data_IF_976314657072
#
_entry.id   IF_976314657072
#
_cell.length_a   1.000
_cell.length_b   1.000
_cell.length_c   1.000
_cell.angle_alpha   90.00
_cell.angle_beta   90.00
_cell.angle_gamma   90.00
#
_symmetry.space_group_name_H-M   'P 1'
#
loop_
_entity.id
_entity.type
_entity.pdbx_description
1 polymer ?
#
# COMPACT_ATOMS: atom_id res chain seq x y z
N UNK A 1 12.81 -21.24 16.67
CA UNK A 1 11.81 -20.33 15.49
C UNK A 1 10.20 -20.34 15.96
N UNK A 2 10.43 -19.57 16.42
CA UNK A 2 8.72 -19.00 17.33
C UNK A 2 8.11 -18.99 15.86
N UNK A 3 7.51 -19.78 15.30
CA UNK A 3 6.04 -19.83 14.18
C UNK A 3 5.09 -18.50 14.81
N UNK A 4 5.62 -17.43 14.85
CA UNK A 4 4.57 -16.19 14.84
C UNK A 4 3.47 -16.53 13.72
N UNK A 5 2.17 -17.39 13.94
CA UNK A 5 1.00 -17.07 13.39
C UNK A 5 1.09 -15.99 12.30
N UNK A 6 1.35 -16.33 11.06
CA UNK A 6 1.14 -15.51 9.73
C UNK A 6 -0.55 -15.38 9.16
N UNK A 7 -1.21 -15.51 10.49
CA UNK A 7 -2.94 -16.40 10.46
C UNK A 7 -3.87 -15.03 11.30
N UNK A 8 -3.28 -13.91 11.44
CA UNK A 8 -3.88 -13.03 12.08
C UNK A 8 -4.77 -12.16 11.17
N UNK A 9 -4.41 -12.29 9.96
CA UNK A 9 -5.47 -11.29 8.85
C UNK A 9 -6.04 -12.52 8.47
N UNK A 10 -7.39 -11.69 7.63
CA UNK A 10 -8.30 -12.89 6.90
C UNK A 10 -8.34 -12.07 5.44
N UNK A 11 -7.38 -10.42 5.05
CA UNK A 11 -7.64 -10.40 3.60
C UNK A 11 -6.26 -10.81 3.47
N UNK A 12 -6.24 -11.06 2.32
CA UNK A 12 -4.71 -12.18 1.85
C UNK A 12 -3.70 -11.14 1.68
N UNK A 13 -4.13 -9.46 0.93
CA UNK A 13 -2.87 -8.70 0.48
C UNK A 13 -2.29 -8.65 1.69
N UNK A 14 -3.37 -7.94 3.06
CA UNK A 14 -2.67 -7.82 4.46
C UNK A 14 -2.02 -8.65 4.80
N UNK A 15 -1.81 -10.05 4.85
CA UNK A 15 -1.60 -11.15 5.20
C UNK A 15 0.32 -11.29 4.39
N UNK A 16 0.12 -10.87 3.11
CA UNK A 16 0.71 -10.75 1.79
C UNK A 16 2.24 -9.31 2.59
N UNK A 17 1.53 -8.44 3.05
CA UNK A 17 2.41 -7.36 3.57
C UNK A 17 2.44 -7.49 4.64
N UNK A 18 2.18 -8.31 5.91
CA UNK A 18 2.50 -8.93 7.06
C UNK A 18 3.95 -10.22 6.67
N UNK A 19 3.82 -10.64 5.81
CA UNK A 19 4.95 -11.22 5.33
C UNK A 19 6.62 -10.46 4.80
N UNK A 20 6.00 -9.79 4.35
CA UNK A 20 7.17 -8.71 3.50
C UNK A 20 7.65 -8.06 5.58
N UNK A 21 7.14 -7.50 6.19
CA UNK A 21 7.45 -6.76 7.60
C UNK A 21 8.08 -7.71 8.04
N UNK A 22 7.51 -8.88 7.93
CA UNK A 22 8.81 -10.39 8.72
C UNK A 22 9.83 -10.53 7.95
N UNK A 23 9.56 -10.88 6.86
CA UNK A 23 10.74 -10.77 5.98
C UNK A 23 12.02 -9.75 6.10
N UNK A 24 11.38 -8.73 5.87
CA UNK A 24 12.39 -7.33 6.23
C UNK A 24 12.34 -6.86 7.85
N UNK A 25 12.08 -7.11 8.58
CA UNK A 25 12.28 -6.84 10.08
C UNK A 25 11.68 -5.54 10.62
N UNK A 26 10.75 -5.49 9.70
CA UNK A 26 9.95 -3.88 10.17
C UNK A 26 8.41 -4.57 11.34
N UNK A 27 8.04 -3.48 11.95
CA UNK A 27 7.49 -3.73 13.44
C UNK A 27 6.13 -4.46 12.63
N UNK A 28 5.99 -5.43 13.26
CA UNK A 28 4.19 -5.60 13.39
C UNK A 28 3.37 -6.10 14.63
N UNK A 29 2.54 -5.24 14.82
CA UNK A 29 2.22 -5.15 15.97
C UNK A 29 0.46 -5.99 16.31
N UNK A 30 0.50 -6.73 15.28
CA UNK A 30 -0.57 -8.27 14.75
C UNK A 30 -1.16 -8.25 16.62
N UNK A 31 -0.12 -8.99 17.38
CA UNK A 31 -0.30 -9.63 19.19
C UNK A 31 -0.68 -8.37 19.62
N UNK A 32 -0.37 -7.04 19.62
CA UNK A 32 -0.49 -5.74 20.44
C UNK A 32 -1.04 -4.52 19.75
N UNK A 33 -2.06 -4.52 19.05
CA UNK A 33 -2.06 -3.65 18.60
C UNK A 33 -2.25 -1.80 19.03
N UNK A 34 -1.73 -0.97 18.55
CA UNK A 34 -1.72 0.25 18.72
C UNK A 34 -1.08 1.38 18.01
N UNK A 35 -0.83 2.49 18.61
CA UNK A 35 -0.26 3.40 17.53
C UNK A 35 1.24 3.79 17.46
N UNK A 36 1.50 4.11 15.85
CA UNK A 36 2.82 4.20 15.51
C UNK A 36 3.39 5.30 16.17
N UNK A 37 4.77 5.01 16.61
CA UNK A 37 5.78 5.64 16.93
C UNK A 37 5.92 7.36 16.12
N UNK A 38 6.79 8.09 16.74
CA UNK A 38 6.28 9.49 16.14
C UNK A 38 7.64 9.50 14.48
N UNK A 39 8.34 8.59 14.32
CA UNK A 39 9.54 8.43 13.48
C UNK A 39 9.03 7.36 12.44
N UNK A 40 7.94 6.88 12.86
CA UNK A 40 7.41 5.16 11.35
C UNK A 40 6.01 6.23 11.52
N UNK A 41 5.56 7.41 12.28
CA UNK A 41 4.61 8.15 11.20
C UNK A 41 4.96 8.52 10.22
N UNK A 42 6.27 9.61 10.68
CA UNK A 42 6.38 10.60 9.18
C UNK A 42 6.85 9.60 7.80
N UNK A 43 7.22 8.40 8.40
CA UNK A 43 7.80 7.25 7.52
C UNK A 43 6.51 7.27 6.62
N UNK A 44 5.12 6.66 7.30
CA UNK A 44 4.10 6.20 6.88
C UNK A 44 3.23 6.93 6.76
N UNK A 45 3.28 8.18 6.28
CA UNK A 45 2.80 9.96 5.80
C UNK A 45 3.74 10.06 4.28
N UNK A 46 5.07 9.85 4.23
CA UNK A 46 5.73 10.15 3.52
C UNK A 46 5.49 8.92 2.21
N UNK A 47 5.42 7.62 2.53
CA UNK A 47 5.06 6.24 1.35
C UNK A 47 3.65 6.88 0.85
N UNK A 48 2.54 7.09 1.75
CA UNK A 48 1.59 7.55 1.16
C UNK A 48 1.39 8.24 -0.04
N UNK A 49 1.79 9.31 0.36
CA UNK A 49 2.38 10.62 -0.04
C UNK A 49 2.64 10.35 -1.42
N UNK A 50 3.73 9.94 -1.84
CA UNK A 50 4.71 9.39 -2.79
C UNK A 50 3.93 8.34 -4.16
N UNK A 51 3.58 7.46 -2.91
CA UNK A 51 2.90 6.79 -3.98
C UNK A 51 1.10 6.71 -4.09
N UNK A 52 0.57 7.33 -3.41
CA UNK A 52 -0.93 7.95 -3.38
C UNK A 52 -1.63 9.35 -3.46
N UNK A 53 -0.32 10.15 -4.35
CA UNK A 53 -0.59 11.47 -4.50
C UNK A 53 0.52 11.84 -5.71
N UNK A 54 1.85 11.75 -5.22
CA UNK A 54 2.49 11.88 -6.39
C UNK A 54 2.82 10.83 -7.72
N UNK A 55 2.88 9.37 -7.08
CA UNK A 55 3.23 8.57 -8.54
C UNK A 55 2.18 8.52 -9.26
N UNK A 56 0.40 8.46 -8.31
CA UNK A 56 -0.75 8.16 -9.28
C UNK A 56 -0.93 9.60 -9.87
N UNK A 57 -0.84 10.79 -9.54
CA UNK A 57 -0.75 11.85 -10.55
C UNK A 57 0.21 12.19 -11.77
N UNK A 58 1.30 11.54 -11.79
CA UNK A 58 2.59 11.05 -13.15
C UNK A 58 1.70 10.16 -13.61
N UNK A 59 0.93 8.65 -13.36
CA UNK A 59 0.59 8.11 -14.24
C UNK A 59 -1.34 8.69 -15.15
N UNK A 60 -1.83 9.46 -14.30
CA UNK A 60 -2.70 10.33 -14.50
C UNK A 60 -2.30 11.16 -15.72
N UNK A 61 -1.40 12.20 -15.43
CA UNK A 61 -0.85 13.09 -16.39
C UNK A 61 -0.03 12.37 -17.69
N UNK A 62 0.53 11.68 -17.64
CA UNK A 62 1.08 10.63 -18.12
C UNK A 62 -0.21 9.90 -19.48
N UNK A 63 -1.30 9.80 -18.96
CA UNK A 63 -2.24 8.96 -19.47
C UNK A 63 -2.03 7.63 -19.66
N UNK A 64 -0.84 6.92 -18.72
CA UNK A 64 -0.79 5.68 -19.18
C UNK A 64 -1.46 4.64 -17.66
N UNK A 65 -1.97 3.41 -18.33
CA UNK A 65 -2.64 3.01 -17.86
C UNK A 65 -2.06 2.05 -16.65
N UNK A 66 -0.92 1.27 -17.25
CA UNK A 66 0.13 0.68 -16.47
C UNK A 66 1.03 1.19 -15.23
N UNK A 67 1.01 2.61 -15.42
CA UNK A 67 1.37 3.28 -14.71
C UNK A 67 0.87 3.61 -12.72
N UNK A 68 -0.64 4.12 -13.72
CA UNK A 68 -2.04 4.86 -12.98
C UNK A 68 -1.80 3.22 -11.64
N UNK A 69 -2.25 1.98 -12.90
CA UNK A 69 -2.40 0.78 -12.04
C UNK A 69 -1.25 0.69 -10.94
N UNK A 70 -0.30 0.42 -11.01
CA UNK A 70 0.83 0.55 -10.68
C UNK A 70 1.04 1.29 -9.21
N UNK A 71 0.22 2.78 -9.44
CA UNK A 71 0.54 3.85 -8.05
C UNK A 71 -1.02 3.57 -6.99
N UNK A 72 -1.89 2.89 -8.22
CA UNK A 72 -2.90 2.52 -6.73
C UNK A 72 -2.39 1.19 -6.43
N UNK A 73 -1.81 0.17 -6.72
CA UNK A 73 -1.22 -1.33 -6.41
C UNK A 73 -0.42 -0.47 -5.05
N UNK A 74 0.10 0.12 -5.12
CA UNK A 74 1.24 0.56 -4.09
C UNK A 74 0.92 1.44 -3.12
N UNK A 75 -0.12 2.35 -3.46
CA UNK A 75 -0.85 2.65 -2.75
C UNK A 75 -1.40 1.60 -1.48
N UNK A 76 -2.60 0.90 -1.93
CA UNK A 76 -2.70 -0.52 -0.96
C UNK A 76 -1.55 -1.16 -0.62
N UNK A 77 -0.65 -1.22 -0.93
CA UNK A 77 0.30 -1.82 -0.23
C UNK A 77 0.87 -1.39 0.93
N UNK A 78 1.46 0.21 1.02
CA UNK A 78 1.77 0.57 1.64
C UNK A 78 0.80 1.16 2.65
N UNK A 79 -0.28 1.52 2.56
CA UNK A 79 -1.16 1.83 3.31
C UNK A 79 -1.95 0.87 4.37
N UNK A 80 -1.57 -0.78 3.68
CA UNK A 80 -2.09 -1.84 4.48
C UNK A 80 -0.46 -2.09 5.34
N UNK A 81 0.41 -1.52 4.62
CA UNK A 81 2.08 -1.59 6.04
C UNK A 81 1.45 -0.84 7.04
N UNK A 82 0.90 0.31 6.84
CA UNK A 82 0.87 0.71 8.41
C UNK A 82 0.07 0.30 9.48
N UNK A 83 -1.42 0.12 8.18
CA UNK A 83 -2.09 -0.95 9.03
C UNK A 83 -1.68 -1.93 10.16
N UNK A 84 -0.82 -2.77 9.13
CA UNK A 84 -0.04 -4.27 9.55
C UNK A 84 0.92 -3.44 10.94
N UNK A 85 1.37 -2.54 10.70
CA UNK A 85 2.46 -1.98 11.73
C UNK A 85 1.55 -1.51 13.02
N UNK A 86 0.32 -1.09 12.40
CA UNK A 86 -0.45 -0.88 13.93
C UNK A 86 -1.23 -2.01 14.44
N UNK A 87 -1.18 -2.97 13.42
CA UNK A 87 -1.83 -4.25 14.11
C UNK A 87 -3.72 -4.12 13.97
N UNK A 88 -3.54 -3.29 13.06
CA UNK A 88 -5.01 -3.33 12.96
C UNK A 88 -5.54 -3.87 11.34
N UNK A 89 -6.76 -4.56 11.78
CA UNK A 89 -7.21 -5.57 10.59
C UNK A 89 -7.89 -4.47 9.38
N UNK A 90 -7.23 -5.19 8.20
CA UNK A 90 -8.17 -4.13 7.01
C UNK A 90 -9.48 -5.40 6.54
N UNK A 91 -9.71 -6.50 7.13
CA UNK A 91 -10.75 -7.12 6.64
C UNK A 91 -11.80 -6.25 6.14
N UNK A 92 -12.40 -5.78 7.11
CA UNK A 92 -13.62 -4.21 6.77
C UNK A 92 -13.44 -3.36 5.44
N UNK A 93 -12.99 -3.68 5.24
CA UNK A 93 -12.70 -3.07 3.61
C UNK A 93 -13.62 -3.84 2.53
N UNK A 94 -13.24 -5.25 2.49
CA UNK A 94 -13.83 -6.41 1.82
C UNK A 94 -15.78 -5.96 1.83
N UNK A 95 -15.87 -5.95 3.29
CA UNK A 95 -17.49 -5.96 3.22
C UNK A 95 -17.79 -4.68 2.26
N UNK A 96 -17.09 -3.41 2.26
CA UNK A 96 -17.38 -2.19 2.27
C UNK A 96 -16.98 -2.13 1.04
N UNK A 97 -16.71 -2.83 -0.40
CA UNK A 97 -16.40 -3.15 -1.49
C UNK A 97 -17.36 -3.80 -1.82
N UNK A 98 -17.54 -4.68 -1.00
CA UNK A 98 -18.85 -5.65 -2.07
C UNK A 98 -20.52 -4.52 -1.94
N UNK A 99 -20.77 -3.96 -0.96
CA UNK A 99 -21.66 -3.18 -0.87
C UNK A 99 -21.90 -2.03 -1.85
N UNK A 100 -20.91 -1.73 -2.41
CA UNK A 100 -20.47 -0.55 -3.00
C UNK A 100 -20.74 -1.33 -4.66
N UNK A 101 -19.74 -2.27 -4.97
CA UNK A 101 -19.77 -2.70 -6.19
C UNK A 101 -21.38 -2.57 -6.46
N UNK A 102 -22.18 -2.88 -6.31
CA UNK A 102 -23.97 -3.35 -6.71
C UNK A 102 -24.34 -2.01 -7.40
N UNK A 103 -23.75 -1.25 -6.79
CA UNK A 103 -24.37 0.55 -7.20
C UNK A 103 -23.49 1.26 -8.30
N UNK A 104 -22.49 1.35 -8.69
CA UNK A 104 -21.78 1.54 -9.06
C UNK A 104 -21.76 2.07 -10.72
N UNK A 105 -22.11 2.29 -11.85
CA UNK A 105 -21.98 2.09 -13.31
C UNK A 105 -20.16 1.85 -13.34
N UNK A 106 -19.67 1.11 -14.73
CA UNK A 106 -18.61 1.13 -14.71
C UNK A 106 -18.07 2.34 -15.35
N UNK A 107 -16.97 2.79 -14.98
CA UNK A 107 -16.21 4.07 -15.52
C UNK A 107 -14.79 3.83 -15.92
N UNK A 108 -14.43 4.53 -16.66
CA UNK A 108 -12.44 4.53 -17.16
C UNK A 108 -11.63 4.66 -16.12
N UNK A 109 -10.89 4.13 -16.01
CA UNK A 109 -9.55 4.08 -15.33
C UNK A 109 -9.18 5.68 -14.71
N UNK A 110 -8.71 6.49 -15.46
CA UNK A 110 -8.67 7.88 -15.98
C UNK A 110 -9.22 8.69 -15.02
N UNK A 111 -10.75 8.38 -14.98
CA UNK A 111 -12.28 9.37 -14.07
C UNK A 111 -11.86 8.11 -12.49
N UNK A 112 -11.99 7.23 -12.00
CA UNK A 112 -11.74 6.73 -10.80
C UNK A 112 -10.39 6.81 -10.73
N UNK A 113 -9.65 6.92 -11.07
CA UNK A 113 -8.24 7.21 -10.23
C UNK A 113 -7.97 8.93 -9.84
N UNK A 114 -9.15 9.80 -11.39
CA UNK A 114 -8.46 10.89 -10.83
C UNK A 114 -9.45 11.58 -9.21
N UNK A 115 -10.65 10.78 -9.17
CA UNK A 115 -11.33 10.47 -7.91
C UNK A 115 -11.00 10.06 -6.44
N UNK A 116 -10.10 8.84 -6.61
CA UNK A 116 -9.10 8.45 -6.01
C UNK A 116 -8.10 9.40 -5.35
N UNK A 117 -7.18 10.12 -6.46
CA UNK A 117 -6.26 11.18 -6.37
C UNK A 117 -7.01 12.41 -5.53
N UNK A 118 -7.83 12.73 -5.28
CA UNK A 118 -8.75 13.78 -5.40
C UNK A 118 -9.15 13.44 -3.25
N UNK A 119 -9.49 12.08 -3.34
CA UNK A 119 -9.83 11.98 -2.21
C UNK A 119 -8.31 11.73 -1.03
N UNK A 120 -7.46 10.97 -1.13
CA UNK A 120 -6.25 10.95 -1.07
C UNK A 120 -5.52 12.05 -0.25
N UNK A 121 -5.83 13.36 -1.38
CA UNK A 121 -5.06 14.58 -0.80
C UNK A 121 -5.82 14.62 0.35
N UNK A 122 -7.25 14.31 0.54
CA UNK A 122 -7.75 15.08 1.86
C UNK A 122 -7.88 13.99 3.09
N UNK A 123 -7.70 12.78 2.77
CA UNK A 123 -7.57 11.76 3.81
C UNK A 123 -5.85 12.01 3.93
N UNK A 124 -5.27 12.48 3.32
CA UNK A 124 -3.70 12.37 3.96
C UNK A 124 -3.37 13.56 4.61
N UNK A 125 -4.13 14.74 4.51
CA UNK A 125 -4.34 15.89 5.54
C UNK A 125 -4.66 15.41 6.83
N UNK A 126 -6.35 14.82 7.09
CA UNK A 126 -6.68 14.34 7.83
C UNK A 126 -6.32 13.57 8.73
N UNK A 127 -4.89 12.31 7.90
CA UNK A 127 -4.58 11.58 8.44
C UNK A 127 -2.82 12.10 9.93
N UNK A 128 -2.21 13.26 8.86
CA UNK A 128 -1.52 14.01 9.53
C UNK A 128 -2.03 14.92 10.99
N UNK A 129 -3.15 15.52 10.75
CA UNK A 129 -4.14 15.48 12.33
C UNK A 129 -4.33 14.68 12.77
N UNK A 130 -4.57 13.77 12.66
CA UNK A 130 -5.09 12.42 13.68
C UNK A 130 -4.25 11.62 14.12
N UNK A 131 -2.76 11.85 13.22
CA UNK A 131 -1.50 11.33 14.31
C UNK A 131 -0.90 12.62 15.09
N UNK A 132 -1.21 13.60 14.67
CA UNK A 132 -0.65 14.93 15.60
C UNK A 132 -1.20 14.97 16.63
N UNK A 133 -2.54 14.27 17.03
CA UNK A 133 -3.50 14.71 17.95
C UNK A 133 -3.55 12.91 18.24
N UNK A 134 -2.71 11.89 18.32
CA UNK A 134 -2.64 10.32 19.09
C UNK A 134 -4.58 10.23 19.01
N UNK A 135 -5.10 10.13 17.96
CA UNK A 135 -5.91 9.58 17.26
C UNK A 135 -5.90 8.25 16.75
N UNK A 136 -5.61 7.50 17.42
CA UNK A 136 -5.06 6.39 16.71
C UNK A 136 -6.60 5.45 15.93
N UNK A 137 -7.55 4.80 16.84
CA UNK A 137 -8.97 4.92 15.76
C UNK A 137 -9.22 5.72 14.81
N UNK A 138 -9.02 6.42 15.10
CA UNK A 138 -9.74 7.30 13.83
C UNK A 138 -8.96 7.97 12.43
N UNK A 139 -6.98 7.80 12.81
CA UNK A 139 -6.04 7.15 11.82
C UNK A 139 -6.39 5.97 10.89
N UNK A 140 -6.70 4.80 12.28
CA UNK A 140 -6.97 3.36 11.25
C UNK A 140 -7.90 3.97 10.28
N UNK A 141 -9.19 4.46 10.65
CA UNK A 141 -10.12 4.64 9.70
C UNK A 141 -9.61 5.47 8.50
N UNK A 142 -9.10 6.41 8.36
CA UNK A 142 -8.41 7.07 7.39
C UNK A 142 -7.51 6.37 6.47
N UNK A 143 -6.78 5.65 7.34
CA UNK A 143 -5.85 4.23 6.33
C UNK A 143 -6.67 3.41 5.39
N UNK A 144 -7.68 3.04 6.49
CA UNK A 144 -8.73 2.07 5.40
C UNK A 144 -9.30 2.55 4.86
N UNK A 145 -9.68 4.09 4.69
CA UNK A 145 -10.61 4.53 3.57
C UNK A 145 -9.15 4.82 2.69
N UNK A 146 -8.13 5.33 2.95
CA UNK A 146 -6.87 5.38 1.46
C UNK A 146 -7.24 4.15 0.60
N UNK A 147 -6.67 3.03 1.40
CA UNK A 147 -6.66 1.90 0.37
C UNK A 147 -7.78 1.50 -0.11
N UNK A 148 -9.22 1.46 0.59
CA UNK A 148 -10.34 1.19 -0.28
C UNK A 148 -10.84 2.14 -1.22
N UNK A 149 -10.37 3.16 -1.17
CA UNK A 149 -10.61 3.97 -2.54
C UNK A 149 -9.71 3.89 -3.34
N UNK A 150 -8.25 3.23 -3.35
CA UNK A 150 -7.39 2.61 -4.48
C UNK A 150 -8.05 1.50 -4.85
N UNK A 151 -8.45 0.52 -4.20
CA UNK A 151 -8.94 -1.00 -4.54
C UNK A 151 -10.27 -0.39 -5.21
N UNK A 152 -11.23 0.16 -4.69
CA UNK A 152 -12.37 0.63 -5.43
C UNK A 152 -12.28 1.40 -6.78
N UNK A 153 -10.68 2.26 -7.08
CA UNK A 153 -10.36 3.01 -8.53
C UNK A 153 -10.14 1.94 -9.75
N UNK A 154 -9.73 0.61 -9.22
CA UNK A 154 -9.33 -0.70 -9.92
C UNK A 154 -10.77 -1.18 -10.08
N UNK A 155 -11.41 -1.50 -9.04
CA UNK A 155 -12.52 -2.54 -9.35
C UNK A 155 -13.58 -2.08 -10.18
N UNK A 156 -13.69 -0.17 -9.83
CA UNK A 156 -15.28 0.51 -10.65
C UNK A 156 -14.52 0.56 -12.18
N UNK A 157 -13.42 0.52 -12.53
CA UNK A 157 -12.49 0.34 -13.73
C UNK A 157 -12.60 -1.04 -14.26
N UNK A 158 -12.89 -2.01 -13.96
CA UNK A 158 -13.22 -3.67 -14.68
C UNK A 158 -11.83 -4.07 -14.35
N UNK A 159 -11.14 -3.40 -13.47
CA UNK A 159 -9.42 -3.95 -12.94
C UNK A 159 -9.35 -4.90 -11.84
N UNK A 160 -9.06 -5.78 -12.29
CA UNK A 160 -8.89 -7.71 -11.05
C UNK A 160 -7.78 -6.74 -9.95
N UNK A 161 -7.75 -6.35 -9.31
CA UNK A 161 -6.06 -5.61 -8.42
C UNK A 161 -5.48 -6.79 -8.04
N UNK A 162 -5.70 -8.12 -7.73
CA UNK A 162 -5.33 -9.26 -7.15
C UNK A 162 -3.93 -9.66 -8.72
N UNK A 163 -3.72 -9.61 -9.30
CA UNK A 163 -2.67 -10.19 -10.06
C UNK A 163 -1.55 -9.43 -10.22
N UNK A 164 -1.96 -7.97 -10.10
CA UNK A 164 -0.71 -6.50 -10.12
C UNK A 164 -0.28 -6.58 -8.38
N UNK A 165 -1.18 -6.62 -7.66
CA UNK A 165 -0.88 -6.94 -6.37
C UNK A 165 0.12 -7.53 -6.05
N UNK A 166 -0.12 -9.83 -6.44
CA UNK A 166 0.73 -10.65 -6.68
C UNK A 166 1.92 -9.91 -7.47
N UNK A 167 2.21 -9.60 -8.09
CA UNK A 167 3.25 -8.72 -9.27
C UNK A 167 4.21 -7.80 -8.28
N UNK A 168 3.36 -7.21 -7.53
CA UNK A 168 4.08 -6.13 -6.62
C UNK A 168 4.44 -7.01 -5.35
N UNK A 169 3.77 -7.97 -4.53
CA UNK A 169 4.59 -8.38 -3.80
C UNK A 169 5.73 -9.23 -4.14
N UNK A 170 5.54 -9.86 -5.16
CA UNK A 170 6.93 -10.93 -5.43
C UNK A 170 7.98 -10.05 -5.95
N UNK A 171 7.83 -9.03 -6.80
CA UNK A 171 9.14 -8.04 -6.84
C UNK A 171 9.33 -7.20 -5.35
N UNK A 172 8.60 -6.84 -4.57
CA UNK A 172 8.93 -6.68 -3.19
C UNK A 172 9.49 -7.23 -2.06
N UNK A 173 9.03 -8.71 -2.45
CA UNK A 173 9.92 -10.05 -1.95
C UNK A 173 11.25 -10.58 -2.49
N UNK A 174 11.54 -9.74 -3.36
CA UNK A 174 12.86 -9.84 -3.95
C UNK A 174 14.09 -8.87 -3.43
N UNK A 175 13.92 -8.10 -3.00
CA UNK A 175 14.54 -6.71 -2.15
C UNK A 175 15.29 -7.54 -1.19
N UNK A 176 14.95 -8.73 -1.10
CA UNK A 176 16.41 -9.02 0.21
C UNK A 176 17.77 -8.90 -0.46
N UNK A 177 18.99 -9.00 0.03
CA UNK A 177 19.74 -8.88 0.00
C UNK A 177 20.91 -10.59 -0.68
N UNK A 178 21.92 -10.22 -1.16
CA UNK A 178 22.59 -11.29 -1.40
C UNK A 178 23.34 -12.56 0.11
N UNK A 179 22.64 -12.50 1.04
CA UNK A 179 22.66 -12.56 2.65
C UNK A 179 21.39 -13.09 2.60
N UNK A 180 20.32 -12.82 1.86
CA UNK A 180 18.92 -13.17 2.30
C UNK A 180 18.45 -12.40 3.59
N UNK A 181 19.44 -10.68 3.49
CA UNK A 181 19.09 -10.43 4.45
C UNK A 181 18.38 -8.75 4.18
N UNK A 182 17.36 -8.09 4.81
CA UNK A 182 17.14 -6.79 3.89
C UNK A 182 18.00 -5.17 4.20
N UNK A 183 18.24 -4.63 3.58
CA UNK A 183 18.90 -3.36 3.50
C UNK A 183 17.41 -2.00 4.11
N UNK A 184 17.95 -1.66 4.33
CA UNK A 184 17.26 -0.09 5.05
C UNK A 184 17.99 0.76 4.56
N UNK A 185 17.28 1.84 4.23
CA UNK A 185 17.47 3.35 4.22
C UNK A 185 18.37 3.63 5.45
N UNK A 186 19.47 4.26 5.76
CA UNK A 186 19.70 5.23 6.77
C UNK A 186 19.63 6.96 6.81
N UNK A 187 18.81 6.70 5.69
CA UNK A 187 18.61 8.57 5.74
C UNK A 187 18.75 9.18 4.61
N UNK A 188 17.74 10.42 4.31
CA UNK A 188 18.25 10.89 3.16
C UNK A 188 19.51 11.26 2.29
N UNK A 189 20.48 11.50 3.78
CA UNK A 189 22.06 11.94 3.68
C UNK A 189 22.99 11.19 3.10
N UNK A 190 22.68 9.52 3.52
CA UNK A 190 23.10 8.48 3.18
C UNK A 190 23.17 8.13 1.94
N UNK A 191 21.32 7.69 1.64
CA UNK A 191 21.21 6.59 0.58
C UNK A 191 20.25 6.95 -0.15
N UNK A 192 19.94 8.51 -0.43
CA UNK A 192 18.75 9.06 -0.71
C UNK A 192 17.27 8.65 -0.19
N UNK A 193 17.42 7.85 0.49
CA UNK A 193 15.45 7.82 0.98
C UNK A 193 15.66 8.05 2.45
N UNK A 194 13.90 8.16 3.20
CA UNK A 194 13.79 8.69 4.01
C UNK A 194 14.26 7.36 4.70
N UNK A 195 14.63 7.27 6.25
CA UNK A 195 14.79 6.21 7.30
C UNK A 195 14.34 5.38 7.08
N UNK A 196 14.29 4.22 7.54
CA UNK A 196 13.66 2.74 7.39
C UNK A 196 13.34 2.47 6.03
N UNK A 197 13.12 2.98 5.14
CA UNK A 197 12.43 2.54 3.64
C UNK A 197 13.07 1.48 3.43
N UNK A 198 13.04 0.84 2.92
CA UNK A 198 13.32 -1.15 2.16
C UNK A 198 14.17 -0.94 0.89
N UNK A 199 15.22 -0.86 0.80
CA UNK A 199 16.18 -0.31 -0.75
C UNK A 199 16.50 -1.77 -1.16
N UNK A 200 16.53 -1.37 -2.55
CA UNK A 200 16.76 -2.54 -3.30
C UNK A 200 17.59 -3.48 -3.40
N UNK A 201 18.06 -4.81 -3.05
CA UNK A 201 18.66 -5.33 -2.84
C UNK A 201 20.07 -6.10 -4.30
N UNK A 202 20.43 -6.70 -4.18
CA UNK A 202 21.40 -7.12 -5.42
C UNK A 202 20.23 -8.37 -5.90
N UNK A 203 19.41 -8.65 -5.15
CA UNK A 203 18.79 -9.93 -6.13
C UNK A 203 17.26 -9.27 -6.71
N UNK A 204 16.81 -8.00 -6.23
CA UNK A 204 15.65 -7.26 -6.72
C UNK A 204 15.73 -7.58 -8.69
N UNK A 205 14.10 -7.33 -8.53
CA UNK A 205 13.23 -7.74 -9.80
C UNK A 205 12.38 -7.10 -9.88
N UNK A 206 12.12 -6.01 -11.11
CA UNK A 206 10.97 -5.10 -10.59
C UNK A 206 9.66 -5.74 -11.41
N UNK A 207 8.73 -5.04 -10.97
CA UNK A 207 7.65 -6.11 -11.60
C UNK A 207 7.43 -5.54 -12.78
N UNK A 208 6.56 -6.70 -13.45
CA UNK A 208 6.03 -6.39 -14.84
C UNK A 208 4.93 -6.28 -15.02
N UNK A 209 4.21 -5.23 -14.27
CA UNK A 209 2.44 -5.03 -14.97
C UNK A 209 2.00 -4.54 -16.00
N UNK A 210 2.95 -4.53 -16.93
CA UNK A 210 2.65 -4.06 -18.32
C UNK A 210 3.00 -5.87 -19.07
N UNK A 211 2.98 -6.72 -18.78
CA UNK A 211 2.94 -7.85 -19.14
C UNK A 211 1.50 -8.47 -18.16
N UNK A 212 1.52 -7.87 -17.44
CA UNK A 212 0.20 -8.50 -16.38
C UNK A 212 -1.00 -8.20 -16.95
N UNK A 213 -0.95 -7.00 -17.36
CA UNK A 213 -1.83 -5.58 -17.84
C UNK A 213 -2.48 -6.63 -19.71
N UNK A 214 -1.49 -6.50 -19.95
CA UNK A 214 -1.18 -7.39 -21.84
C UNK A 214 -1.92 -8.20 -21.62
N UNK A 215 -1.62 -9.63 -20.73
CA UNK A 215 -2.31 -10.95 -20.58
C UNK A 215 -3.55 -10.67 -19.94
N UNK A 216 -4.30 -9.91 -19.75
CA UNK A 216 -5.48 -9.47 -18.93
C UNK A 216 -6.48 -9.08 -19.62
N UNK A 217 -5.95 -7.67 -20.26
CA UNK A 217 -6.83 -6.67 -20.89
C UNK A 217 -6.60 -6.48 -22.23
N UNK A 218 -5.81 -6.68 -22.53
CA UNK A 218 -4.69 -6.35 -24.66
C UNK A 218 -5.12 -7.81 -25.30
#
# INVERSE_FOLDING_TARGET
MTTHTLVGYTLPMQRDVALFHDAFGHPNLIATPGPLPLDRIELRIGLINEEGVVELRQGIENNDPVEIIDALIDTIYVTLGALTEMGADASGMLSLEHDIHHAVPEASLLVTAKDSLAANKVFLVMLVKAFSRQQTAYSIEILRAIALRALLALTHAGIDPQPFFDEVQRANMSKLGADGKPVHSRGMELDGAPEGKVLKGANYSRPDLASVYTRLYA
#
